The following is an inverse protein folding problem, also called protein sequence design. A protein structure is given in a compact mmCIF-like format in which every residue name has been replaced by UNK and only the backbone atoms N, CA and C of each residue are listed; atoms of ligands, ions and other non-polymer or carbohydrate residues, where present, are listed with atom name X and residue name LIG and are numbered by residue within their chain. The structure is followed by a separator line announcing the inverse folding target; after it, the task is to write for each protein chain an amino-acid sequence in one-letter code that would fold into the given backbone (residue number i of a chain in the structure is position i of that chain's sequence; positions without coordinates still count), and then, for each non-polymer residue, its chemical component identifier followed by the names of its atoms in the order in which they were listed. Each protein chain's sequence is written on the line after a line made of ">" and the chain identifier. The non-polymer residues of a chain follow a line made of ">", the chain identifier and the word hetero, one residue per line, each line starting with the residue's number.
data_IF_714968586735
#
_entry.id   IF_714968586735
#
_cell.length_a   1.000
_cell.length_b   1.000
_cell.length_c   1.000
_cell.angle_alpha   90.00
_cell.angle_beta   90.00
_cell.angle_gamma   90.00
#
_symmetry.space_group_name_H-M   'P 1'
#
loop_
_entity.id
_entity.type
_entity.pdbx_description
1 polymer ?
#
# COMPACT_ATOMS: atom_id res chain seq x y z
N UNK A 1 -15.63 -42.08 29.62
CA UNK A 1 -15.65 -42.33 27.74
C UNK A 1 -16.05 -41.27 27.28
N UNK A 2 -15.06 -40.81 26.33
CA UNK A 2 -15.36 -39.59 25.77
C UNK A 2 -15.40 -40.41 24.23
N UNK A 3 -16.07 -39.41 23.70
CA UNK A 3 -16.36 -39.99 22.14
C UNK A 3 -15.75 -39.06 21.25
N UNK A 4 -14.86 -40.25 19.97
CA UNK A 4 -14.20 -39.47 19.16
C UNK A 4 -15.09 -38.94 18.16
N UNK A 5 -14.70 -37.62 18.33
CA UNK A 5 -15.48 -36.34 17.37
C UNK A 5 -14.19 -36.74 16.18
N UNK A 6 -14.47 -37.24 15.20
CA UNK A 6 -14.44 -37.24 13.76
C UNK A 6 -14.55 -36.39 12.87
N UNK A 7 -14.39 -35.37 13.01
CA UNK A 7 -14.96 -34.19 12.03
C UNK A 7 -14.33 -34.81 10.67
N UNK A 8 -15.71 -34.79 10.02
CA UNK A 8 -15.30 -35.19 8.90
C UNK A 8 -14.69 -34.17 7.27
N UNK A 9 -13.77 -34.43 7.05
CA UNK A 9 -13.02 -34.11 6.21
C UNK A 9 -13.51 -33.72 4.26
N UNK A 10 -15.09 -33.81 4.61
CA UNK A 10 -15.31 -34.12 3.47
C UNK A 10 -15.48 -32.60 2.50
N UNK A 11 -15.23 -31.66 2.18
CA UNK A 11 -14.78 -30.47 1.72
C UNK A 11 -13.46 -30.38 0.82
N UNK A 12 -13.30 -31.18 0.43
CA UNK A 12 -11.90 -31.74 -0.17
C UNK A 12 -12.19 -31.87 -1.48
N UNK A 13 -13.48 -32.07 -2.29
CA UNK A 13 -14.16 -32.85 -3.03
C UNK A 13 -14.38 -32.21 -4.37
N UNK A 14 -14.30 -30.67 -4.56
CA UNK A 14 -14.95 -30.16 -5.51
C UNK A 14 -14.13 -28.90 -5.33
N UNK A 15 -12.78 -28.75 -5.70
CA UNK A 15 -12.30 -27.49 -6.12
C UNK A 15 -11.81 -27.94 -6.99
N UNK A 16 -12.20 -26.42 -8.16
CA UNK A 16 -11.71 -26.52 -9.51
C UNK A 16 -10.51 -26.15 -9.91
N UNK A 17 -10.14 -27.30 -10.59
CA UNK A 17 -8.82 -27.36 -11.24
C UNK A 17 -8.55 -26.66 -12.34
N UNK A 18 -7.26 -26.79 -12.77
CA UNK A 18 -7.26 -25.82 -14.33
C UNK A 18 -5.39 -26.72 -14.39
N UNK A 19 -4.68 -26.99 -15.67
CA UNK A 19 -3.79 -27.06 -16.23
C UNK A 19 -3.11 -26.06 -16.58
N UNK A 20 -1.70 -25.79 -15.89
CA UNK A 20 -1.00 -24.65 -16.12
C UNK A 20 -0.72 -24.48 -17.43
N UNK A 21 -0.97 -24.22 -18.97
CA UNK A 21 0.30 -24.37 -19.80
C UNK A 21 1.37 -23.95 -19.71
N UNK A 22 2.22 -23.68 -19.02
CA UNK A 22 3.88 -23.73 -19.04
C UNK A 22 4.76 -24.96 -18.03
N UNK A 23 3.94 -25.15 -16.80
CA UNK A 23 4.12 -26.11 -16.00
C UNK A 23 3.68 -27.89 -16.18
N UNK A 24 2.43 -27.58 -16.97
CA UNK A 24 1.55 -28.79 -17.19
C UNK A 24 1.16 -29.29 -15.87
N UNK A 25 1.28 -28.66 -14.58
CA UNK A 25 0.72 -29.37 -13.24
C UNK A 25 -0.56 -28.81 -12.98
N UNK A 26 -1.61 -29.53 -12.55
CA UNK A 26 -2.80 -29.12 -12.58
C UNK A 26 -2.85 -28.98 -11.04
N UNK A 27 -4.06 -27.87 -11.03
CA UNK A 27 -3.94 -26.95 -9.63
C UNK A 27 -5.36 -25.85 -9.63
N UNK A 28 -5.38 -26.05 -8.37
CA UNK A 28 -6.87 -25.08 -8.04
C UNK A 28 -6.78 -24.22 -8.78
N UNK A 29 -7.92 -23.65 -9.02
CA UNK A 29 -8.03 -22.25 -9.71
C UNK A 29 -7.54 -21.12 -9.09
N UNK A 30 -7.63 -20.78 -7.75
CA UNK A 30 -6.95 -19.39 -7.17
C UNK A 30 -5.79 -19.48 -7.43
N UNK A 31 -4.97 -20.51 -7.61
CA UNK A 31 -3.55 -20.45 -8.07
C UNK A 31 -3.48 -19.36 -9.42
N UNK A 32 -4.66 -19.24 -9.94
CA UNK A 32 -4.45 -18.67 -11.56
C UNK A 32 -4.60 -17.12 -11.02
N UNK A 33 -4.93 -16.29 -12.47
CA UNK A 33 -5.62 -15.27 -12.33
C UNK A 33 -6.62 -15.44 -13.32
N UNK A 34 -7.68 -14.52 -12.94
CA UNK A 34 -8.95 -14.32 -14.19
C UNK A 34 -8.41 -14.33 -15.47
N UNK A 35 -8.94 -15.34 -16.30
CA UNK A 35 -8.87 -15.16 -17.84
C UNK A 35 -7.23 -15.87 -18.31
N UNK A 36 -6.36 -15.94 -17.20
CA UNK A 36 -5.41 -16.59 -17.85
C UNK A 36 -4.95 -18.14 -17.21
N UNK A 37 -4.13 -18.70 -18.66
CA UNK A 37 -3.65 -19.97 -18.57
C UNK A 37 -2.66 -20.33 -17.51
N UNK A 38 -1.71 -19.41 -17.55
CA UNK A 38 -0.41 -19.89 -16.57
C UNK A 38 -1.07 -19.74 -15.15
N UNK A 39 -0.35 -20.51 -14.23
CA UNK A 39 -0.47 -20.27 -12.93
C UNK A 39 0.38 -19.49 -12.76
N UNK A 40 -0.14 -18.35 -11.33
CA UNK A 40 1.31 -17.12 -10.67
C UNK A 40 2.30 -17.75 -10.51
N UNK A 41 2.68 -18.61 -9.89
CA UNK A 41 4.30 -19.35 -9.66
C UNK A 41 4.62 -19.13 -11.07
N UNK A 42 4.27 -19.93 -12.39
CA UNK A 42 4.89 -19.41 -13.63
C UNK A 42 5.30 -18.16 -14.22
N UNK A 43 4.34 -17.35 -13.92
CA UNK A 43 4.47 -15.49 -14.24
C UNK A 43 5.42 -14.96 -13.44
N UNK A 44 5.49 -15.25 -12.06
CA UNK A 44 6.24 -14.68 -10.73
C UNK A 44 7.76 -15.14 -11.18
N UNK A 45 7.93 -16.38 -11.53
CA UNK A 45 9.13 -17.00 -12.26
C UNK A 45 9.62 -16.32 -13.94
N UNK A 46 8.94 -16.32 -14.49
CA UNK A 46 9.39 -15.40 -15.81
C UNK A 46 9.34 -13.61 -15.55
N UNK A 47 8.51 -13.44 -14.33
CA UNK A 47 9.19 -11.92 -14.30
C UNK A 47 10.34 -11.65 -13.75
N UNK A 48 10.31 -12.93 -12.90
CA UNK A 48 11.47 -12.55 -12.22
C UNK A 48 13.31 -12.71 -13.03
N UNK A 49 12.97 -13.73 -13.80
CA UNK A 49 13.75 -14.07 -14.85
C UNK A 49 14.47 -12.60 -15.92
N UNK A 50 13.11 -12.10 -15.94
CA UNK A 50 13.29 -10.42 -16.79
C UNK A 50 13.46 -9.47 -15.91
N UNK A 51 13.46 -9.20 -14.70
CA UNK A 51 13.96 -8.15 -13.80
C UNK A 51 15.32 -8.85 -13.49
N UNK A 52 15.91 -9.85 -13.86
CA UNK A 52 17.54 -10.53 -13.60
C UNK A 52 18.41 -10.22 -14.80
N UNK A 53 17.41 -10.46 -16.38
CA UNK A 53 18.50 -9.98 -17.64
C UNK A 53 18.58 -8.69 -17.57
N UNK A 54 17.18 -7.68 -16.83
CA UNK A 54 17.66 -6.18 -17.18
C UNK A 54 17.56 -5.41 -15.91
N UNK A 55 18.22 -5.96 -15.22
CA UNK A 55 18.47 -5.21 -13.51
C UNK A 55 18.55 -3.24 -13.60
N UNK A 56 18.86 -2.54 -14.70
CA UNK A 56 19.15 -1.35 -14.71
C UNK A 56 17.60 -0.88 -15.11
N UNK A 57 17.36 -1.14 -16.12
CA UNK A 57 15.81 -0.82 -16.99
C UNK A 57 14.83 -1.12 -15.85
N UNK A 58 14.94 -2.26 -14.83
CA UNK A 58 14.04 -2.37 -13.72
C UNK A 58 14.15 -1.17 -12.46
N UNK A 59 15.16 -1.38 -12.50
CA UNK A 59 15.44 0.37 -11.27
C UNK A 59 15.17 1.67 -12.11
N UNK A 60 15.00 1.95 -13.20
CA UNK A 60 14.86 3.09 -13.99
C UNK A 60 13.20 2.99 -13.45
N UNK A 61 12.44 2.25 -14.37
CA UNK A 61 11.19 1.88 -14.00
C UNK A 61 10.26 2.09 -12.64
N UNK A 62 11.23 1.54 -11.71
CA UNK A 62 10.97 1.79 -10.12
C UNK A 62 11.01 3.09 -9.91
N UNK A 63 12.30 3.91 -10.24
CA UNK A 63 12.56 5.04 -10.17
C UNK A 63 11.54 6.31 -10.22
N UNK A 64 11.54 5.94 -11.68
CA UNK A 64 10.27 6.83 -12.10
C UNK A 64 9.22 6.85 -11.43
N UNK A 65 8.56 5.81 -11.34
CA UNK A 65 7.23 5.27 -10.62
C UNK A 65 7.32 5.74 -9.02
N UNK A 66 8.19 6.04 -8.17
CA UNK A 66 8.54 6.54 -7.27
C UNK A 66 8.82 8.20 -7.35
N UNK A 67 9.18 8.50 -7.93
CA UNK A 67 9.32 9.82 -8.31
C UNK A 67 8.19 10.58 -8.85
N UNK A 68 6.94 9.94 -9.93
CA UNK A 68 5.74 10.54 -10.01
C UNK A 68 4.69 10.15 -8.95
N UNK A 69 4.86 9.28 -7.85
CA UNK A 69 4.36 8.99 -6.76
C UNK A 69 4.11 10.31 -5.54
N UNK A 70 5.77 10.60 -5.75
CA UNK A 70 6.07 11.56 -4.75
C UNK A 70 6.13 13.06 -5.57
N UNK A 71 5.79 13.25 -6.42
CA UNK A 71 5.48 14.54 -6.95
C UNK A 71 3.80 14.73 -6.83
N UNK A 72 3.07 13.23 -7.06
CA UNK A 72 2.04 13.23 -7.13
C UNK A 72 1.51 13.83 -5.26
N UNK A 73 2.06 12.76 -4.57
CA UNK A 73 2.33 13.33 -3.39
C UNK A 73 2.44 15.15 -2.31
N UNK A 74 3.59 15.51 -3.42
CA UNK A 74 3.79 17.11 -2.71
C UNK A 74 2.59 17.41 -3.38
N UNK A 75 1.66 17.45 -4.93
CA UNK A 75 1.05 18.29 -5.24
C UNK A 75 -0.67 18.25 -4.41
N UNK A 76 -0.45 17.23 -3.33
CA UNK A 76 -1.73 17.38 -2.30
C UNK A 76 -1.54 18.07 -1.21
N UNK A 77 -0.07 18.69 -0.82
CA UNK A 77 0.06 19.61 -0.05
C UNK A 77 -0.09 21.12 -0.11
N UNK A 78 -0.83 21.94 0.53
CA UNK A 78 -0.93 23.20 0.47
C UNK A 78 -0.22 24.27 0.53
N UNK A 79 -0.22 23.98 2.71
CA UNK A 79 -0.32 24.93 3.79
C UNK A 79 0.36 24.57 4.76
N UNK A 80 1.30 24.67 5.88
CA UNK A 80 0.74 24.90 7.17
C UNK A 80 -0.37 24.96 7.93
N UNK A 81 -1.21 24.65 8.27
CA UNK A 81 -2.65 24.99 9.15
C UNK A 81 -2.24 25.84 10.16
N UNK A 82 -0.75 25.88 10.79
CA UNK A 82 -0.53 27.20 11.63
C UNK A 82 -0.01 28.17 11.47
N UNK A 83 1.10 28.00 10.72
CA UNK A 83 2.17 29.17 10.53
C UNK A 83 2.21 29.74 9.09
N UNK A 84 1.42 28.93 8.22
CA UNK A 84 1.01 29.36 6.54
C UNK A 84 2.79 29.27 5.74
N UNK A 85 3.20 28.33 6.29
CA UNK A 85 4.71 27.41 5.64
C UNK A 85 3.66 26.59 4.15
N UNK A 86 4.34 26.84 2.90
CA UNK A 86 3.85 26.87 1.90
C UNK A 86 4.69 26.06 0.87
N UNK A 87 6.19 25.63 1.45
CA UNK A 87 7.05 24.95 0.46
C UNK A 87 6.86 23.75 0.98
N UNK A 88 6.36 22.69 -0.26
CA UNK A 88 5.66 21.33 -0.04
C UNK A 88 6.97 20.12 0.47
N UNK A 89 8.11 20.16 0.38
CA UNK A 89 9.06 19.54 1.28
C UNK A 89 9.04 19.80 2.53
N UNK A 90 9.23 20.89 2.80
CA UNK A 90 8.87 21.11 4.55
C UNK A 90 7.61 20.96 5.17
N UNK A 91 6.64 20.17 4.61
CA UNK A 91 5.27 19.84 4.85
C UNK A 91 5.20 18.51 5.17
N UNK A 92 3.98 17.91 5.96
CA UNK A 92 3.72 16.78 6.62
C UNK A 92 1.90 16.36 6.73
N UNK A 93 2.09 15.49 5.96
CA UNK A 93 0.60 15.02 6.54
C UNK A 93 0.38 14.83 7.66
N UNK A 94 -0.56 15.47 8.93
CA UNK A 94 -0.79 15.36 10.33
C UNK A 94 -1.99 14.68 10.77
N UNK A 95 -3.03 13.41 11.25
CA UNK A 95 -4.11 12.93 11.41
C UNK A 95 -4.36 13.59 12.30
N UNK A 96 -5.79 14.21 12.09
CA UNK A 96 -6.57 14.81 12.73
C UNK A 96 -6.73 14.35 14.21
N UNK A 97 -7.43 13.03 14.10
CA UNK A 97 -7.38 12.07 15.20
C UNK A 97 -6.44 10.94 14.70
N UNK A 98 -5.79 10.71 16.36
CA UNK A 98 -4.55 9.57 16.26
C UNK A 98 -5.33 7.80 15.97
N UNK A 99 -6.72 8.01 16.20
CA UNK A 99 -7.28 6.43 16.89
C UNK A 99 -7.93 6.15 14.97
N UNK A 100 -8.06 7.29 14.65
CA UNK A 100 -8.45 7.21 12.75
C UNK A 100 -7.81 6.41 12.01
N UNK A 101 -6.38 6.76 12.64
CA UNK A 101 -5.14 6.58 11.73
C UNK A 101 -4.86 4.85 11.02
N UNK A 102 -5.30 4.74 9.83
CA UNK A 102 -5.20 3.51 9.11
C UNK A 102 -3.72 2.96 8.95
N UNK A 103 -2.84 3.99 8.80
CA UNK A 103 -1.50 3.63 8.32
C UNK A 103 -0.40 5.06 7.96
N UNK A 104 1.14 5.14 8.24
CA UNK A 104 1.65 6.32 8.23
C UNK A 104 1.83 6.61 6.69
N UNK A 105 1.35 7.91 6.27
CA UNK A 105 1.32 8.32 4.51
C UNK A 105 3.19 8.30 3.94
N UNK A 106 3.86 8.73 4.93
CA UNK A 106 5.58 8.49 4.71
C UNK A 106 5.92 7.16 4.24
N UNK A 107 6.03 6.15 5.02
CA UNK A 107 6.24 4.93 5.10
C UNK A 107 5.18 4.23 4.11
N UNK A 108 4.34 4.38 3.71
CA UNK A 108 3.30 3.46 2.75
C UNK A 108 3.10 4.38 1.35
N UNK A 109 3.86 5.29 1.08
CA UNK A 109 4.18 6.24 -0.31
C UNK A 109 3.41 4.76 -1.44
N UNK A 110 4.17 3.66 -1.52
CA UNK A 110 3.77 2.99 -2.73
C UNK A 110 2.04 2.00 -3.00
N UNK A 111 1.84 3.05 -1.92
CA UNK A 111 -0.18 1.89 -1.92
C UNK A 111 -1.18 2.56 -3.20
N UNK A 112 -2.14 2.40 -3.39
CA UNK A 112 -2.69 2.87 -4.32
C UNK A 112 -3.11 4.41 -4.23
N UNK A 113 -2.75 4.80 -5.06
CA UNK A 113 -3.30 6.92 -5.12
C UNK A 113 -4.99 6.67 -4.40
N UNK A 114 -5.84 6.05 -4.32
CA UNK A 114 -6.99 6.11 -3.89
C UNK A 114 -7.12 5.51 -2.31
N UNK A 115 -6.59 4.65 -2.15
CA UNK A 115 -5.84 4.67 -0.76
C UNK A 115 -5.83 5.59 0.34
N UNK A 116 -4.14 6.00 -0.56
CA UNK A 116 -3.64 7.42 0.03
C UNK A 116 -4.69 8.46 -0.10
N UNK A 117 -5.51 8.61 -0.67
CA UNK A 117 -6.09 9.98 -0.80
C UNK A 117 -7.11 9.62 0.21
N UNK A 118 -8.03 7.99 1.21
CA UNK A 118 -9.21 8.22 1.63
C UNK A 118 -7.97 8.69 3.34
N UNK A 119 -6.67 8.17 3.12
CA UNK A 119 -5.62 8.28 4.88
C UNK A 119 -5.59 9.78 4.55
N UNK A 120 -5.52 10.56 3.56
CA UNK A 120 -4.78 11.87 3.09
C UNK A 120 -6.26 12.75 4.11
N UNK A 121 -6.94 12.33 3.43
CA UNK A 121 -8.61 13.03 4.00
C UNK A 121 -8.84 12.86 5.62
N UNK A 122 -8.24 12.16 6.16
CA UNK A 122 -8.25 12.09 7.70
C UNK A 122 -7.16 13.14 8.42
N UNK A 123 -6.05 14.01 7.60
CA UNK A 123 -5.07 14.57 7.68
C UNK A 123 -5.38 16.24 7.62
N UNK A 124 -4.63 16.92 8.26
CA UNK A 124 -4.12 18.61 8.09
C UNK A 124 -2.70 18.45 7.63
N UNK A 125 -2.42 19.33 6.66
CA UNK A 125 -1.23 19.42 6.41
C UNK A 125 -0.47 20.84 7.24
N UNK A 126 0.60 20.39 7.90
CA UNK A 126 1.57 20.56 8.51
C UNK A 126 2.51 21.22 8.74
N UNK A 127 3.63 21.86 8.75
CA UNK A 127 5.35 22.17 8.45
C UNK A 127 5.76 21.31 9.37
N UNK A 128 7.34 20.46 9.41
CA UNK A 128 7.90 19.53 10.08
C UNK A 128 8.26 20.00 11.19
N UNK A 129 7.97 21.43 11.40
CA UNK A 129 8.38 22.43 13.21
C UNK A 129 7.39 22.30 13.66
N UNK A 130 6.14 22.69 12.94
CA UNK A 130 4.69 22.14 14.19
C UNK A 130 4.59 21.18 14.00
N UNK A 131 4.43 20.35 13.39
CA UNK A 131 4.21 19.23 13.54
C UNK A 131 4.77 18.28 14.80
N UNK A 132 6.01 18.93 14.98
CA UNK A 132 7.16 18.48 16.24
C UNK A 132 6.59 19.18 17.70
N UNK A 133 6.14 20.57 17.63
CA UNK A 133 5.48 21.00 18.28
C UNK A 133 4.09 20.52 18.73
N UNK A 134 3.44 20.11 17.82
CA UNK A 134 1.95 19.13 18.07
C UNK A 134 2.31 17.88 18.79
N UNK A 135 3.18 17.17 18.64
CA UNK A 135 3.55 15.79 19.34
C UNK A 135 4.41 15.74 20.63
N UNK A 136 4.76 17.56 20.96
CA UNK A 136 5.82 17.80 22.21
C UNK A 136 4.28 18.62 23.04
N UNK A 137 3.06 18.53 22.36
CA UNK A 137 2.19 19.08 23.88
C UNK A 137 2.36 20.82 23.67
N UNK A 138 2.79 21.48 22.66
CA UNK A 138 3.05 22.63 22.93
C UNK A 138 2.28 23.71 21.73
N UNK A 139 1.51 22.69 21.27
CA UNK A 139 0.34 23.51 20.08
C UNK A 139 -0.43 22.50 20.45
N UNK A 140 -1.61 22.46 20.44
CA UNK A 140 -3.30 22.43 20.65
C UNK A 140 -3.40 22.55 18.79
N UNK A 141 -3.45 21.18 18.77
CA UNK A 141 -4.10 21.44 17.18
C UNK A 141 -5.60 21.47 16.82
N UNK A 142 -6.77 21.43 18.26
CA UNK A 142 -7.66 21.46 17.94
C UNK A 142 -8.52 22.95 17.83
N UNK A 143 -7.22 24.08 18.10
CA UNK A 143 -7.55 25.49 18.26
C UNK A 143 -7.19 26.18 16.81
N UNK A 144 -6.84 25.07 16.09
CA UNK A 144 -6.68 25.53 13.97
C UNK A 144 -8.17 24.45 13.30
N UNK A 145 -8.59 23.62 14.06
CA UNK A 145 -9.32 23.17 12.99
C UNK A 145 -11.21 23.20 13.34
N UNK A 146 -11.24 24.44 12.02
CA UNK A 146 -12.52 24.83 12.20
C UNK A 146 -13.48 24.75 11.44
#
# INVERSE_FOLDING_TARGET
>A
MYPDNKTNNLNFLFMDTKICSKCGRELPLERFETGRNQCRDCRNSRRNELRKANPEKHREEVNKRQQEQTEWLYSLKNQCLICGESESVCLDFHHKDPSEKDFTIGKHRNMSKDRLLKEIQKCVCVCSNCHRKIHAGIINLENYLK
#
